data_IF_055653046127
#
_entry.id   IF_055653046127
#
_cell.length_a   1.000
_cell.length_b   1.000
_cell.length_c   1.000
_cell.angle_alpha   90.00
_cell.angle_beta   90.00
_cell.angle_gamma   90.00
#
_symmetry.space_group_name_H-M   'P 1'
#
loop_
_entity.id
_entity.type
_entity.pdbx_description
1 polymer ?
#
# COMPACT_ATOMS: atom_id res chain seq x y z
N UNK A 1 -7.62 16.59 -14.05
CA UNK A 1 -7.49 16.12 -12.32
C UNK A 1 -6.10 16.77 -11.48
N UNK A 2 -6.15 17.02 -10.28
CA UNK A 2 -5.15 17.75 -9.50
C UNK A 2 -3.98 16.55 -9.68
N UNK A 3 -2.63 17.26 -10.24
CA UNK A 3 -1.38 16.39 -10.25
C UNK A 3 -0.64 16.84 -8.44
N UNK A 4 -0.74 17.57 -7.97
CA UNK A 4 -0.20 18.02 -6.47
C UNK A 4 -1.47 18.39 -5.62
N UNK A 5 -1.21 18.75 -4.43
CA UNK A 5 -2.22 19.37 -2.89
C UNK A 5 -2.90 18.06 -2.71
N UNK A 6 -3.74 18.65 -1.62
CA UNK A 6 -5.19 17.73 -1.17
C UNK A 6 -5.64 17.16 -1.64
N UNK A 7 -6.30 17.84 -2.83
CA UNK A 7 -6.85 17.02 -4.22
C UNK A 7 -6.10 15.89 -4.83
N UNK A 8 -5.17 15.04 -4.49
CA UNK A 8 -4.54 14.16 -4.91
C UNK A 8 -4.97 12.78 -4.01
N UNK A 9 -5.32 13.22 -3.12
CA UNK A 9 -5.82 12.07 -2.23
C UNK A 9 -7.35 12.15 -1.21
N UNK A 10 -8.14 11.50 -1.39
CA UNK A 10 -9.41 10.86 -0.59
C UNK A 10 -9.63 11.42 0.71
N UNK A 11 -8.54 12.32 1.65
CA UNK A 11 -8.25 12.84 2.82
C UNK A 11 -6.93 11.96 3.93
N UNK A 12 -7.30 11.68 5.07
CA UNK A 12 -6.49 11.41 5.91
C UNK A 12 -6.53 10.20 6.50
N UNK A 13 -6.06 9.42 7.08
CA UNK A 13 -6.37 8.45 8.10
C UNK A 13 -4.82 7.57 8.86
N UNK A 14 -4.99 7.39 10.08
CA UNK A 14 -4.20 6.29 10.31
C UNK A 14 -3.71 5.17 9.47
N UNK A 15 -2.26 4.38 9.14
CA UNK A 15 -2.71 3.81 8.24
C UNK A 15 -3.27 2.12 9.61
N UNK A 16 -2.81 1.63 10.88
CA UNK A 16 -3.74 0.81 11.59
C UNK A 16 -5.04 1.25 12.20
N UNK A 17 -5.75 0.69 13.01
CA UNK A 17 -7.31 0.92 13.84
C UNK A 17 -7.43 2.27 13.97
N UNK A 18 -6.18 2.43 15.08
CA UNK A 18 -6.10 3.94 15.72
C UNK A 18 -5.25 4.23 16.40
N UNK A 19 -4.94 4.97 17.11
CA UNK A 19 -3.99 5.87 17.95
C UNK A 19 -3.20 4.76 18.35
N UNK A 20 -3.93 3.53 19.15
CA UNK A 20 -3.43 3.27 20.26
C UNK A 20 -2.89 2.05 19.63
N UNK A 21 -2.91 1.37 18.67
CA UNK A 21 -2.69 0.23 18.30
C UNK A 21 -1.14 0.78 17.32
N UNK A 22 -0.17 0.52 18.03
CA UNK A 22 0.62 0.97 17.40
C UNK A 22 2.54 0.36 17.73
N UNK A 23 2.15 -0.77 18.52
CA UNK A 23 3.48 -1.31 19.03
C UNK A 23 3.67 -3.06 19.05
N UNK A 24 2.43 -3.28 17.96
CA UNK A 24 2.75 -4.26 17.55
C UNK A 24 2.98 -4.69 16.24
N UNK A 25 3.63 -5.87 15.86
CA UNK A 25 3.97 -6.00 14.23
C UNK A 25 2.95 -6.70 13.48
N UNK A 26 1.70 -7.00 14.29
CA UNK A 26 0.50 -6.91 13.43
C UNK A 26 -0.03 -5.58 12.73
N UNK A 27 0.21 -4.32 13.14
CA UNK A 27 -0.50 -3.39 12.90
C UNK A 27 0.19 -2.69 11.80
N UNK A 28 1.03 -3.09 11.03
CA UNK A 28 1.78 -3.05 9.28
C UNK A 28 1.06 -3.69 8.57
N UNK A 29 -0.11 -4.43 8.44
CA UNK A 29 -0.75 -5.19 8.14
C UNK A 29 -2.38 -4.46 7.31
N UNK A 30 -2.43 -4.38 6.55
CA UNK A 30 -3.80 -4.09 5.65
C UNK A 30 -4.68 -5.00 5.69
N UNK A 31 -4.67 -5.94 6.31
CA UNK A 31 -5.57 -6.45 7.35
C UNK A 31 -4.46 -7.43 8.27
N UNK A 32 -4.87 -8.07 9.52
CA UNK A 32 -4.70 -8.32 10.37
C UNK A 32 -4.69 -9.44 11.25
N UNK A 33 -4.19 -10.39 12.26
CA UNK A 33 -4.53 -10.48 13.42
C UNK A 33 -3.22 -10.84 14.20
N UNK A 34 -3.29 -10.36 15.87
CA UNK A 34 -2.71 -10.53 16.63
C UNK A 34 -2.03 -11.72 16.69
N UNK A 35 -0.66 -12.29 16.84
CA UNK A 35 0.07 -13.13 17.13
C UNK A 35 0.49 -14.01 15.65
N UNK A 36 -0.32 -13.24 14.23
CA UNK A 36 0.04 -14.16 13.56
C UNK A 36 0.91 -12.98 12.10
N UNK A 37 1.81 -13.55 11.13
CA UNK A 37 2.73 -12.81 10.35
C UNK A 37 1.82 -12.27 9.48
N UNK A 38 1.30 -13.28 8.58
CA UNK A 38 -0.33 -12.67 7.42
C UNK A 38 -1.46 -13.31 7.94
N UNK A 39 -1.72 -12.71 9.17
CA UNK A 39 -3.05 -12.98 9.73
C UNK A 39 -3.84 -12.13 8.85
N UNK A 40 -5.86 -12.04 8.73
CA UNK A 40 -5.93 -11.31 7.57
C UNK A 40 -7.73 -11.59 8.31
N UNK A 41 -7.93 -11.65 9.81
CA UNK A 41 -9.15 -11.50 10.65
C UNK A 41 -10.03 -10.14 11.19
N UNK A 42 -8.58 -9.22 10.89
CA UNK A 42 -9.13 -8.13 11.14
C UNK A 42 -8.52 -6.98 10.27
N UNK A 43 -9.52 -5.96 9.96
CA UNK A 43 -9.04 -4.66 8.72
C UNK A 43 -8.69 -3.30 9.85
N UNK A 44 -6.98 -2.71 8.77
CA UNK A 44 -6.67 -1.71 9.51
C UNK A 44 -7.49 -0.76 8.82
N UNK A 45 -7.43 0.70 9.89
CA UNK A 45 -8.45 1.91 9.09
C UNK A 45 -7.82 2.43 7.69
N UNK A 46 -6.37 2.04 7.06
CA UNK A 46 -6.48 2.68 6.22
C UNK A 46 -7.62 1.89 5.41
N UNK A 47 -7.60 0.38 5.36
CA UNK A 47 -8.14 -0.71 4.63
C UNK A 47 -9.86 -0.23 4.82
N UNK A 48 -10.43 0.12 5.59
CA UNK A 48 -12.09 0.92 5.77
C UNK A 48 -12.10 1.91 5.26
N UNK A 49 -10.87 2.95 5.18
CA UNK A 49 -11.24 3.87 4.34
C UNK A 49 -11.36 3.93 2.89
N UNK A 50 -10.18 2.46 2.60
CA UNK A 50 -10.49 2.32 1.29
C UNK A 50 -11.52 1.51 0.68
N UNK A 51 -12.18 0.22 1.56
CA UNK A 51 -13.28 0.05 1.71
C UNK A 51 -14.46 0.76 0.81
N UNK A 52 -14.66 1.90 2.67
CA UNK A 52 -15.49 2.91 1.88
C UNK A 52 -15.69 3.68 0.61
N UNK A 53 -14.12 3.96 -0.39
CA UNK A 53 -14.25 5.22 -1.17
C UNK A 53 -14.42 3.88 -2.20
N UNK A 54 -14.33 2.41 -2.26
CA UNK A 54 -14.65 2.09 -3.51
C UNK A 54 -16.26 1.28 -3.46
N UNK A 55 -16.85 1.52 -2.10
CA UNK A 55 -18.02 1.15 -2.33
C UNK A 55 -19.05 1.81 -3.04
N UNK A 56 -18.64 3.49 -2.53
CA UNK A 56 -19.13 5.06 -3.29
C UNK A 56 -18.89 4.99 -4.30
N UNK A 57 -17.74 5.00 -4.93
CA UNK A 57 -16.90 5.25 -6.42
C UNK A 57 -17.18 4.31 -7.23
N UNK A 58 -17.20 3.20 -7.17
CA UNK A 58 -16.96 1.78 -8.14
C UNK A 58 -18.51 0.66 -7.65
N UNK A 59 -18.34 0.51 -6.66
CA UNK A 59 -19.58 -0.65 -6.82
C UNK A 59 -20.67 0.09 -6.78
N UNK A 60 -21.41 1.05 -6.23
CA UNK A 60 -22.91 1.55 -5.74
C UNK A 60 -22.75 2.61 -7.59
N UNK A 61 -22.02 2.57 -8.29
CA UNK A 61 -21.45 3.11 -9.55
C UNK A 61 -21.95 1.65 -11.11
N UNK A 62 -21.70 1.04 -10.52
CA UNK A 62 -21.88 -0.22 -11.38
C UNK A 62 -20.58 -0.34 -12.29
N UNK A 63 -19.78 -0.15 -11.77
CA UNK A 63 -18.49 -0.13 -12.16
C UNK A 63 -17.63 -1.17 -12.17
N UNK A 64 -17.96 -2.25 -11.05
CA UNK A 64 -17.39 -3.36 -10.35
C UNK A 64 -17.01 -4.20 -11.77
N UNK A 65 -17.33 -4.36 -12.56
CA UNK A 65 -17.18 -5.59 -13.85
C UNK A 65 -15.79 -4.86 -14.59
N UNK A 66 -15.80 -3.72 -14.44
CA UNK A 66 -14.28 -3.03 -14.85
C UNK A 66 -13.23 -2.91 -13.90
N UNK A 67 -13.28 -3.52 -12.77
CA UNK A 67 -11.84 -3.86 -12.02
C UNK A 67 -11.44 -5.42 -11.84
N UNK A 68 -10.41 -5.51 -12.06
CA UNK A 68 -9.54 -7.27 -12.26
C UNK A 68 -9.72 -8.27 -10.83
N UNK A 69 -10.37 -8.74 -11.13
CA UNK A 69 -10.50 -9.65 -9.87
C UNK A 69 -9.39 -10.45 -9.68
N UNK A 70 -8.39 -10.75 -10.73
CA UNK A 70 -6.97 -11.45 -10.62
C UNK A 70 -5.48 -10.18 -10.50
N UNK A 71 -5.89 -9.21 -10.18
CA UNK A 71 -4.75 -8.36 -10.24
C UNK A 71 -4.89 -8.09 -8.91
N UNK A 72 -4.13 -8.61 -7.71
CA UNK A 72 -4.05 -8.24 -6.35
C UNK A 72 -2.98 -7.09 -6.28
N UNK A 73 -3.07 -7.21 -4.72
CA UNK A 73 -2.48 -6.03 -4.01
C UNK A 73 -1.28 -6.64 -3.16
N UNK A 74 -0.22 -6.77 -3.33
CA UNK A 74 1.22 -7.05 -2.34
C UNK A 74 1.29 -6.28 -1.32
N UNK A 75 1.20 -6.84 0.15
CA UNK A 75 1.19 -6.53 1.54
C UNK A 75 2.79 -6.07 2.19
N UNK A 76 3.61 -8.02 1.66
CA UNK A 76 4.78 -7.84 1.41
C UNK A 76 5.18 -7.55 2.96
N UNK A 77 4.60 -8.34 3.89
CA UNK A 77 4.72 -8.76 5.28
C UNK A 77 5.94 -9.85 5.78
N UNK A 78 6.75 -10.11 4.71
CA UNK A 78 7.81 -10.66 5.05
C UNK A 78 8.54 -10.48 5.66
N UNK A 79 9.28 -11.07 7.29
CA UNK A 79 9.87 -10.40 8.27
C UNK A 79 11.37 -10.98 8.33
N UNK A 80 11.80 -9.96 8.78
CA UNK A 80 13.24 -10.36 9.29
C UNK A 80 13.88 -9.88 10.63
N UNK A 81 14.32 -10.36 11.38
CA UNK A 81 15.46 -9.92 11.97
C UNK A 81 16.75 -9.16 11.92
N UNK A 82 17.37 -9.52 10.22
CA UNK A 82 18.64 -8.59 9.67
C UNK A 82 17.73 -7.46 9.11
N UNK A 83 19.13 -6.43 9.01
CA UNK A 83 18.58 -5.47 8.13
C UNK A 83 19.14 -5.79 6.84
N UNK A 84 19.72 -6.66 6.38
CA UNK A 84 20.01 -6.76 5.34
C UNK A 84 19.46 -8.19 4.25
N UNK A 85 19.40 -8.91 5.22
CA UNK A 85 18.82 -10.30 4.18
C UNK A 85 17.35 -10.66 5.27
N UNK A 86 16.43 -11.26 4.32
CA UNK A 86 15.20 -11.83 4.43
C UNK A 86 15.36 -12.99 5.17
N UNK A 87 15.15 -13.17 6.25
CA UNK A 87 15.34 -14.47 6.98
C UNK A 87 14.38 -15.35 7.67
N UNK A 88 12.86 -14.46 8.04
CA UNK A 88 11.59 -15.40 7.80
C UNK A 88 11.55 -15.66 9.43
N UNK A 89 12.30 -14.07 10.04
CA UNK A 89 12.15 -14.13 11.60
C UNK A 89 11.61 -12.90 11.93
N UNK A 90 10.72 -13.10 12.98
CA UNK A 90 9.95 -11.54 13.33
C UNK A 90 8.61 -11.65 13.11
N UNK A 91 8.10 -10.51 13.25
CA UNK A 91 6.83 -10.25 12.11
C UNK A 91 5.67 -10.58 13.28
N UNK A 92 6.07 -10.90 14.94
CA UNK A 92 4.84 -11.00 15.47
C UNK A 92 5.32 -10.51 17.01
N UNK A 93 4.00 -9.92 17.37
CA UNK A 93 4.30 -9.28 18.96
C UNK A 93 5.52 -7.81 18.78
N UNK A 94 6.19 -7.54 19.33
CA UNK A 94 7.45 -6.68 19.97
C UNK A 94 8.45 -7.17 19.44
N UNK A 95 8.56 -8.28 18.56
CA UNK A 95 9.98 -8.90 17.98
C UNK A 95 10.86 -7.53 17.28
N UNK A 96 11.87 -7.25 17.20
CA UNK A 96 12.53 -6.07 15.72
C UNK A 96 12.41 -6.75 14.69
N UNK A 97 11.95 -6.23 13.61
CA UNK A 97 11.42 -6.89 12.31
C UNK A 97 11.78 -5.63 11.26
N UNK A 98 12.65 -6.09 10.19
CA UNK A 98 12.70 -5.60 9.32
C UNK A 98 11.75 -6.38 7.98
N UNK A 99 11.37 -5.77 7.48
CA UNK A 99 10.16 -6.26 6.62
C UNK A 99 10.66 -5.91 4.83
N UNK A 100 10.14 -6.77 4.30
CA UNK A 100 10.80 -7.42 2.82
C UNK A 100 11.41 -5.61 2.07
N UNK A 101 10.04 -5.13 2.39
CA UNK A 101 10.24 -3.26 1.26
C UNK A 101 11.70 -3.00 2.14
N UNK A 102 12.11 -2.96 3.40
CA UNK A 102 12.93 -2.29 4.00
C UNK A 102 14.30 -2.79 3.50
N UNK A 103 14.35 -4.08 3.57
CA UNK A 103 15.52 -4.32 3.28
C UNK A 103 16.19 -4.32 1.29
N UNK A 104 14.89 -4.20 0.56
CA UNK A 104 14.98 -3.94 -0.61
C UNK A 104 15.80 -2.49 -0.93
N UNK A 105 15.00 -1.46 -0.18
CA UNK A 105 14.97 -0.20 -0.56
C UNK A 105 15.51 0.94 0.39
N UNK A 106 16.22 -0.09 1.59
CA UNK A 106 16.91 1.13 2.74
C UNK A 106 18.23 0.84 1.95
N UNK A 107 18.82 -0.28 1.72
CA UNK A 107 19.87 -1.12 1.05
C UNK A 107 20.70 0.18 -0.28
N UNK A 108 22.14 0.23 -0.80
CA UNK A 108 22.65 0.74 -1.48
C UNK A 108 22.11 0.64 -2.88
N UNK A 109 22.00 -0.68 -3.17
CA UNK A 109 21.87 -1.09 -4.57
C UNK A 109 20.09 -1.02 -4.80
N UNK A 110 19.24 -0.96 -4.07
CA UNK A 110 18.22 -0.49 -4.15
C UNK A 110 17.61 -0.81 -5.43
N UNK A 111 16.83 -2.38 -4.86
CA UNK A 111 16.22 -3.14 -5.58
C UNK A 111 14.47 -3.48 -5.75
N UNK A 112 14.11 -2.54 -5.98
CA UNK A 112 12.48 -2.74 -6.02
C UNK A 112 11.93 -3.87 -6.61
N UNK A 113 11.06 -4.22 -6.33
CA UNK A 113 10.21 -5.59 -7.08
C UNK A 113 8.87 -5.55 -7.01
N UNK A 114 7.64 -6.13 -7.97
CA UNK A 114 6.78 -5.71 -8.35
C UNK A 114 6.15 -7.23 -7.99
N UNK A 115 6.99 -8.55 -7.97
CA UNK A 115 6.70 -9.65 -7.80
C UNK A 115 6.56 -9.79 -6.14
N UNK A 116 4.90 -9.81 -6.02
CA UNK A 116 4.51 -10.42 -4.01
C UNK A 116 5.22 -11.98 -4.16
N UNK A 117 6.11 -12.10 -3.18
CA UNK A 117 6.93 -13.77 -3.01
C UNK A 117 5.92 -14.39 -1.91
N UNK A 118 5.16 -13.65 -1.21
CA UNK A 118 4.34 -14.58 -0.60
C UNK A 118 2.68 -14.32 -1.11
N UNK A 119 2.19 -15.77 -1.31
CA UNK A 119 1.14 -15.76 -1.62
C UNK A 119 0.06 -15.29 -0.49
N UNK A 120 0.07 -15.64 0.68
CA UNK A 120 -0.47 -15.41 2.09
C UNK A 120 -0.80 -13.67 2.20
N UNK A 121 0.13 -12.89 1.25
CA UNK A 121 0.56 -11.33 1.21
C UNK A 121 0.13 -10.76 0.01
N UNK A 122 -0.84 -11.78 -1.06
CA UNK A 122 -1.01 -11.27 -1.87
C UNK A 122 -2.91 -10.90 -2.07
N UNK A 123 -3.61 -9.89 -1.69
CA UNK A 123 -4.94 -10.07 -1.50
C UNK A 123 -5.88 -10.06 -2.75
N UNK A 124 -6.47 -10.30 -2.63
CA UNK A 124 -7.41 -10.67 -4.06
C UNK A 124 -8.99 -11.12 -3.43
N UNK A 125 -9.78 -11.48 -4.58
CA UNK A 125 -11.36 -10.83 -3.63
C UNK A 125 -11.47 -13.04 -3.63
N UNK A 126 -12.32 -13.18 -3.28
CA UNK A 126 -12.64 -14.67 -3.17
C UNK A 126 -12.78 -15.45 -4.76
N UNK A 127 -13.36 -14.74 -5.67
CA UNK A 127 -13.28 -15.35 -7.05
C UNK A 127 -12.03 -15.18 -7.99
N UNK A 128 -10.62 -14.96 -6.96
CA UNK A 128 -9.81 -14.89 -7.85
C UNK A 128 -8.83 -16.22 -7.55
N UNK A 129 -8.43 -15.80 -8.86
CA UNK A 129 -7.49 -18.21 -8.84
C UNK A 129 -6.17 -17.64 -8.14
N UNK A 130 -5.73 -17.13 -7.31
CA UNK A 130 -4.69 -16.34 -7.06
C UNK A 130 -4.31 -15.95 -5.76
N UNK A 131 -3.51 -15.65 -4.98
CA UNK A 131 -3.48 -14.73 -3.73
C UNK A 131 -4.25 -15.42 -2.67
N UNK A 132 -4.54 -14.75 -1.26
CA UNK A 132 -5.14 -15.07 -0.35
C UNK A 132 -6.58 -15.24 -0.23
N UNK A 133 -7.27 -14.45 -1.18
CA UNK A 133 -8.97 -14.48 -1.60
C UNK A 133 -9.78 -13.39 -0.56
N UNK A 134 -9.16 -12.41 0.33
CA UNK A 134 -9.47 -11.95 1.43
C UNK A 134 -10.17 -10.81 1.45
N UNK A 135 -9.75 -9.94 0.11
CA UNK A 135 -10.50 -8.77 -0.02
C UNK A 135 -12.21 -8.74 -0.45
N UNK A 136 -13.09 -7.66 -0.01
CA UNK A 136 -14.23 -7.52 -0.27
C UNK A 136 -14.16 -6.33 -1.46
N UNK A 137 -13.53 -6.04 -1.60
CA UNK A 137 -13.21 -5.05 -2.25
C UNK A 137 -12.11 -4.92 -3.18
N UNK A 138 -12.10 -4.65 -4.43
CA UNK A 138 -10.94 -4.69 -5.08
C UNK A 138 -9.91 -3.39 -5.29
N UNK A 139 -9.56 -2.65 -4.12
CA UNK A 139 -8.72 -1.76 -4.10
C UNK A 139 -7.75 -2.06 -2.69
N UNK A 140 -6.21 -1.31 -2.58
CA UNK A 140 -5.19 -1.09 -2.35
C UNK A 140 -4.65 0.50 -2.14
N UNK A 141 -3.54 -0.08 -1.65
CA UNK A 141 -2.47 1.58 -1.69
C UNK A 141 -1.74 1.02 -2.98
N UNK A 142 -0.47 2.20 -3.68
CA UNK A 142 0.62 1.61 -3.82
C UNK A 142 1.41 1.06 -3.22
N UNK A 143 2.27 0.32 -3.82
CA UNK A 143 3.70 0.05 -2.94
C UNK A 143 4.72 0.84 -2.98
N UNK A 144 5.43 0.91 -1.65
CA UNK A 144 6.74 1.53 -1.88
C UNK A 144 7.57 0.81 -2.81
N UNK A 145 7.58 -0.31 -3.00
CA UNK A 145 8.32 -0.70 -4.26
C UNK A 145 7.87 0.40 -5.82
N UNK A 146 6.98 0.40 -5.93
CA UNK A 146 6.45 0.43 -6.94
C UNK A 146 6.62 2.46 -6.99
N UNK A 147 6.53 3.07 -5.85
CA UNK A 147 7.09 4.43 -5.81
C UNK A 147 8.48 4.16 -5.99
N UNK A 148 9.45 3.64 -5.75
CA UNK A 148 10.55 3.41 -5.89
C UNK A 148 11.43 3.19 -7.56
N UNK A 149 10.15 2.27 -8.00
CA UNK A 149 10.31 2.23 -9.79
C UNK A 149 9.73 3.84 -10.47
N UNK A 150 8.83 4.49 -9.60
CA UNK A 150 8.35 5.66 -10.52
C UNK A 150 10.05 6.69 -10.37
N UNK A 151 10.58 6.91 -8.88
CA UNK A 151 11.60 7.44 -8.73
C UNK A 151 11.61 8.00 -7.30
N UNK A 152 10.70 7.78 -6.50
CA UNK A 152 11.00 7.80 -4.85
C UNK A 152 11.84 6.86 -4.41
N UNK A 153 13.07 7.83 -3.79
CA UNK A 153 14.19 7.11 -3.41
C UNK A 153 14.51 7.06 -2.19
N UNK A 154 14.53 6.00 -1.01
CA UNK A 154 14.79 5.98 0.25
C UNK A 154 15.97 7.10 0.33
N UNK A 155 15.45 8.34 1.54
CA UNK A 155 16.64 8.90 2.02
C UNK A 155 16.68 10.42 1.23
N UNK A 156 16.63 9.81 -0.11
CA UNK A 156 16.88 10.83 -1.42
C UNK A 156 15.94 11.86 -1.80
N UNK A 157 15.60 13.23 -1.83
CA UNK A 157 14.19 14.22 -1.96
C UNK A 157 14.78 13.66 -3.89
N UNK A 158 13.29 13.44 -4.00
CA UNK A 158 13.34 13.95 -5.53
C UNK A 158 11.71 14.95 -6.07
N UNK A 159 11.42 15.29 -6.54
CA UNK A 159 10.35 16.29 -6.71
C UNK A 159 9.98 15.90 -8.46
N UNK A 160 10.33 15.62 -8.70
CA UNK A 160 10.47 15.26 -10.66
C UNK A 160 9.42 13.74 -11.01
N UNK A 161 9.30 13.41 -10.47
CA UNK A 161 8.46 11.74 -10.47
C UNK A 161 7.09 11.97 -10.38
N UNK A 162 6.25 11.41 -11.16
CA UNK A 162 4.57 11.12 -11.22
C UNK A 162 3.88 11.00 -10.05
N UNK A 163 4.61 10.15 -9.32
CA UNK A 163 3.83 10.22 -7.80
C UNK A 163 4.17 10.92 -6.78
N UNK A 164 4.54 11.62 -7.23
CA UNK A 164 5.41 13.47 -5.76
C UNK A 164 3.96 13.78 -6.31
N UNK A 165 3.22 14.70 -5.48
CA UNK A 165 1.73 15.31 -5.02
C UNK A 165 2.44 16.39 -3.87
N UNK A 166 3.42 16.84 -3.84
CA UNK A 166 3.53 17.64 -2.70
C UNK A 166 2.98 17.11 -1.39
N UNK A 167 2.53 16.30 -1.16
CA UNK A 167 1.66 15.82 0.13
C UNK A 167 2.09 14.42 0.50
N UNK A 168 1.91 14.28 1.68
CA UNK A 168 2.33 13.00 2.41
C UNK A 168 1.33 11.99 2.32
N UNK A 169 1.55 10.53 1.76
CA UNK A 169 0.84 9.51 1.62
C UNK A 169 1.35 8.09 2.22
N UNK A 170 0.65 7.09 2.54
CA UNK A 170 0.59 5.86 2.67
C UNK A 170 1.08 5.04 1.40
N UNK A 171 1.92 4.58 1.85
CA UNK A 171 2.01 3.05 1.02
C UNK A 171 1.51 1.77 1.36
N UNK A 172 1.38 0.63 1.02
CA UNK A 172 0.90 -0.45 1.02
C UNK A 172 2.02 -1.23 2.47
N UNK A 173 3.59 -1.29 2.21
CA UNK A 173 4.58 -1.71 2.44
C UNK A 173 4.91 -1.51 3.59
N UNK A 174 4.91 -2.72 4.68
CA UNK A 174 6.00 -2.08 5.70
C UNK A 174 6.96 -1.96 5.59
N UNK A 175 7.42 -1.26 6.75
CA UNK A 175 8.83 -0.76 6.87
C UNK A 175 9.87 -1.18 8.09
N UNK A 176 9.64 -1.22 9.28
CA UNK A 176 10.06 -1.54 10.35
C UNK A 176 9.64 -1.52 11.47
N UNK A 177 9.45 -2.98 12.77
CA UNK A 177 9.78 -2.66 14.40
C UNK A 177 11.31 -2.64 14.74
N UNK A 178 11.48 -1.47 15.34
CA UNK A 178 12.89 -1.35 15.66
C UNK A 178 13.53 -1.73 16.85
N UNK A 179 12.53 -1.82 17.99
CA UNK A 179 12.20 -2.66 19.42
C UNK A 179 11.66 -2.67 19.56
N UNK A 180 11.48 -2.97 21.42
CA UNK A 180 10.36 -3.29 22.21
C UNK A 180 10.23 -1.90 22.64
N UNK A 181 8.79 -1.73 23.21
CA UNK A 181 8.50 -0.44 23.57
C UNK A 181 8.87 0.82 22.29
N UNK A 182 8.81 0.16 21.03
CA UNK A 182 8.89 1.64 19.58
C UNK A 182 7.48 1.50 18.90
N UNK A 183 7.15 1.94 18.11
CA UNK A 183 6.08 2.37 17.59
C UNK A 183 7.01 1.13 16.06
N UNK A 184 5.76 0.57 15.15
CA UNK A 184 5.69 -0.02 14.21
C UNK A 184 5.38 1.28 12.81
N UNK A 185 6.30 0.80 11.78
CA UNK A 185 6.40 1.73 10.94
C UNK A 185 5.94 1.15 9.77
N UNK A 186 5.10 2.08 8.97
CA UNK A 186 4.52 1.45 7.30
C UNK A 186 5.38 2.84 6.62
N UNK A 187 5.54 2.53 5.33
CA UNK A 187 6.39 3.03 4.36
C UNK A 187 5.58 4.57 3.57
N UNK A 188 5.76 5.55 3.71
CA UNK A 188 5.19 6.96 3.49
C UNK A 188 6.20 7.66 2.23
N UNK A 189 5.59 8.42 1.65
CA UNK A 189 5.93 9.65 0.30
C UNK A 189 5.88 10.49 1.02
N UNK A 190 6.93 10.70 1.43
CA UNK A 190 6.91 12.61 2.52
C UNK A 190 6.74 13.75 1.67
N UNK A 191 6.58 14.70 2.17
CA UNK A 191 6.12 15.91 1.66
C UNK A 191 7.38 16.54 0.15
N UNK A 192 8.51 16.16 0.61
CA UNK A 192 10.08 16.46 -0.42
C UNK A 192 9.88 14.83 -1.51
N UNK A 193 9.29 14.17 -1.37
CA UNK A 193 9.12 13.24 -2.40
C UNK A 193 10.03 12.35 -2.50
N UNK A 194 10.64 12.75 -0.70
CA UNK A 194 11.68 10.75 -0.69
C UNK A 194 10.76 9.44 -0.31
N UNK A 195 11.08 9.07 0.03
CA UNK A 195 10.77 7.05 1.15
C UNK A 195 11.34 7.26 2.01
N UNK A 196 10.48 7.01 3.02
CA UNK A 196 10.95 6.41 4.54
C UNK A 196 9.93 5.61 5.16
N UNK A 197 9.97 5.76 6.28
CA UNK A 197 8.78 5.02 7.16
C UNK A 197 8.64 6.26 7.85
N UNK A 198 7.30 5.91 8.21
CA UNK A 198 6.53 6.57 9.43
C UNK A 198 5.88 5.99 10.66
N UNK A 199 5.58 5.72 11.76
CA UNK A 199 4.81 5.48 12.70
C UNK A 199 3.28 5.14 12.16
N UNK A 200 2.51 4.13 12.39
CA UNK A 200 1.32 3.05 11.97
C UNK A 200 0.35 4.53 12.46
N UNK A 201 0.51 5.07 14.08
CA UNK A 201 -0.28 6.01 14.67
C UNK A 201 -0.88 7.20 13.94
N UNK A 202 0.46 7.44 12.92
CA UNK A 202 -0.06 9.20 12.38
C UNK A 202 -1.03 8.74 11.83
N UNK A 203 -1.15 10.42 10.70
CA UNK A 203 -2.34 10.31 10.06
C UNK A 203 -1.51 11.39 8.89
N UNK A 204 -2.02 10.49 7.58
CA UNK A 204 -1.75 10.47 6.24
C UNK A 204 -2.50 10.55 5.23
N UNK A 205 -2.18 11.06 3.94
CA UNK A 205 -2.99 10.96 2.78
C UNK A 205 -3.47 9.60 2.47
N UNK A 206 -4.52 9.34 2.11
CA UNK A 206 -4.69 8.11 1.69
C UNK A 206 -5.51 7.75 -0.18
N UNK A 207 -4.48 7.34 -0.71
CA UNK A 207 -4.52 7.33 -1.88
C UNK A 207 -5.03 6.02 -2.48
N UNK A 208 -6.46 5.40 -3.11
CA UNK A 208 -6.94 3.96 -3.30
C UNK A 208 -6.02 3.89 -5.02
N UNK A 209 -6.18 2.47 -5.25
CA UNK A 209 -5.42 1.85 -5.97
C UNK A 209 -6.24 0.83 -6.44
N UNK A 210 -6.86 1.00 -7.75
CA UNK A 210 -7.69 -0.22 -8.93
C UNK A 210 -6.73 -0.95 -9.53
N UNK A 211 -6.93 -2.18 -9.79
CA UNK A 211 -6.38 -2.60 -10.81
C UNK A 211 -7.27 -2.79 -12.39
N UNK A 212 -7.38 -2.19 -13.35
CA UNK A 212 -8.02 -2.41 -14.32
C UNK A 212 -8.38 -3.98 -15.06
N UNK A 213 -9.08 -4.01 -15.43
CA UNK A 213 -9.86 -5.76 -16.21
C UNK A 213 -8.95 -5.39 -17.74
N UNK A 214 -8.52 -6.26 -17.86
CA UNK A 214 -7.56 -6.43 -19.63
C UNK A 214 -8.30 -6.46 -20.47
N UNK A 215 -9.65 -6.77 -20.46
CA UNK A 215 -10.76 -6.82 -21.22
C UNK A 215 -11.68 -5.27 -21.52
N UNK A 216 -11.40 -4.31 -20.56
CA UNK A 216 -11.73 -3.29 -20.71
C UNK A 216 -11.29 -2.23 -21.80
N UNK A 217 -11.92 -1.38 -22.16
CA UNK A 217 -11.57 -0.45 -23.64
C UNK A 217 -10.99 1.23 -22.47
N UNK A 218 -9.59 1.31 -23.29
CA UNK A 218 -9.42 2.82 -22.21
C UNK A 218 -8.94 3.85 -23.65
N UNK A 219 -9.99 4.84 -23.77
CA UNK A 219 -9.05 5.58 -24.23
C UNK A 219 -8.57 7.13 -23.67
N UNK A 220 -7.78 8.01 -24.54
CA UNK A 220 -6.65 8.98 -24.20
C UNK A 220 -5.90 8.39 -24.22
N UNK A 221 -4.49 9.52 -24.00
CA UNK A 221 -3.49 9.05 -24.23
C UNK A 221 -2.77 8.70 -22.57
N UNK A 222 -3.00 9.23 -21.60
CA UNK A 222 -2.85 9.03 -20.45
C UNK A 222 -1.90 10.72 -19.89
N UNK A 223 -1.71 11.50 -20.61
CA UNK A 223 -1.45 12.96 -20.54
C UNK A 223 -2.44 13.73 -19.21
N UNK A 224 -1.99 14.73 -18.54
CA UNK A 224 -3.04 15.35 -17.87
C UNK A 224 -4.04 16.03 -18.85
N UNK A 225 -3.79 16.07 -20.16
CA UNK A 225 -4.51 16.80 -20.51
C UNK A 225 -5.41 15.98 -21.26
N UNK A 226 -5.19 14.70 -21.92
CA UNK A 226 -5.91 13.93 -22.19
C UNK A 226 -5.93 12.55 -21.45
N UNK A 227 -6.62 12.49 -20.07
CA UNK A 227 -6.35 11.43 -18.95
C UNK A 227 -6.90 10.23 -19.92
N UNK A 228 -6.30 9.06 -19.05
CA UNK A 228 -7.19 7.74 -19.73
C UNK A 228 -8.48 7.87 -19.09
N UNK A 229 -9.44 7.26 -19.73
CA UNK A 229 -11.00 7.75 -19.46
C UNK A 229 -11.03 5.86 -20.14
N UNK A 230 -11.65 4.88 -18.47
CA UNK A 230 -12.85 3.76 -18.94
C UNK A 230 -13.75 4.05 -19.41
N UNK A 231 -14.29 3.05 -20.99
CA UNK A 231 -15.29 3.27 -21.66
C UNK A 231 -16.60 3.00 -20.97
N UNK A 232 -17.80 3.88 -21.13
CA UNK A 232 -18.87 3.16 -20.22
C UNK A 232 -18.43 3.70 -18.57
N UNK A 233 -17.76 4.42 -17.87
CA UNK A 233 -17.28 4.47 -16.96
C UNK A 233 -17.32 6.13 -17.01
N UNK A 234 -18.28 6.91 -17.59
CA UNK A 234 -18.66 7.83 -18.13
C UNK A 234 -19.79 8.58 -17.53
N UNK A 235 -19.62 9.89 -16.31
CA UNK A 235 -20.76 10.12 -15.72
C UNK A 235 -20.42 11.17 -15.53
#
# INVERSE_FOLDING_TARGET
MATTGTGTQIGTNTFSINGSTYNNNAYVGYMYTVGQVHGLGTNSGIKNTLDSWYQTNIANKGYGDKVSIEAGFCGDREPSTSSSTSNGAGGTGTTQTYYGGYIRLVNSTKSPTLKCKNNEDMYTISGSSRGNKALTNLVGLITADEVSMAGGVYGDINKSYYLYTGQQYWTMSPYLFPTTNSHVHVFVVWLDGYLSGSPVLYTFGVRPVINIASDVEITGSGTSADPYVVVGAEG
#
